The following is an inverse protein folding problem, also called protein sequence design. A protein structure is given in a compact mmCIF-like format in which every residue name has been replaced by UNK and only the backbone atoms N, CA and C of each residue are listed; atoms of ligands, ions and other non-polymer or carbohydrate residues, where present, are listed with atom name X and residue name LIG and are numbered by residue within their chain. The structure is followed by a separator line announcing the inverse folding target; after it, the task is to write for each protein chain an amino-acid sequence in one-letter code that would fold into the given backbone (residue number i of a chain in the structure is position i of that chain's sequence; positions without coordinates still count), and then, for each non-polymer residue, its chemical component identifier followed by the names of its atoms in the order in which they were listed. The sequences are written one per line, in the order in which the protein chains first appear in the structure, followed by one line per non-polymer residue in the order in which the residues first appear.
data_IF_080466682467
#
_entry.id   IF_080466682467
#
_cell.length_a   1.000
_cell.length_b   1.000
_cell.length_c   1.000
_cell.angle_alpha   90.00
_cell.angle_beta   90.00
_cell.angle_gamma   90.00
#
_symmetry.space_group_name_H-M   'P 1'
#
loop_
_entity.id
_entity.type
_entity.pdbx_description
1 polymer ?
#
# COMPACT_ATOMS: atom_id res chain seq x y z
N UNK A 1 -32.85 14.02 5.06
CA UNK A 1 -32.41 14.59 3.55
C UNK A 1 -31.41 15.96 4.06
N UNK A 2 -31.73 16.46 4.72
CA UNK A 2 -30.57 17.77 4.57
C UNK A 2 -29.39 17.30 5.46
N UNK A 3 -29.34 16.21 6.19
CA UNK A 3 -27.83 15.79 7.21
C UNK A 3 -26.55 15.37 5.65
N UNK A 4 -27.21 14.44 4.85
CA UNK A 4 -26.56 14.08 3.94
C UNK A 4 -26.14 15.26 3.07
N UNK A 5 -26.99 16.13 2.83
CA UNK A 5 -26.33 17.33 1.92
C UNK A 5 -25.29 18.08 2.38
N UNK A 6 -25.08 18.19 3.78
CA UNK A 6 -24.15 19.11 4.45
C UNK A 6 -22.61 18.16 4.84
N UNK A 7 -22.87 17.08 4.63
CA UNK A 7 -21.56 16.13 5.08
C UNK A 7 -20.49 16.51 3.93
N UNK A 8 -21.61 15.89 2.73
CA UNK A 8 -20.61 16.05 1.53
C UNK A 8 -20.09 17.73 0.99
N UNK A 9 -21.15 18.77 1.82
CA UNK A 9 -20.41 19.73 1.03
C UNK A 9 -19.23 20.27 2.29
N UNK A 10 -18.78 19.52 3.00
CA UNK A 10 -17.75 19.68 3.62
C UNK A 10 -16.85 19.12 3.81
N UNK A 11 -17.26 17.59 3.17
CA UNK A 11 -16.14 17.18 2.53
C UNK A 11 -15.78 17.61 0.81
N UNK A 12 -16.36 18.06 0.56
CA UNK A 12 -15.64 18.74 -0.98
C UNK A 12 -15.08 20.04 -0.05
N UNK A 13 -15.33 20.62 0.63
CA UNK A 13 -14.45 22.25 1.29
C UNK A 13 -13.77 21.49 1.65
N UNK A 14 -13.49 20.24 2.23
CA UNK A 14 -12.03 19.95 2.61
C UNK A 14 -11.05 19.56 1.74
N UNK A 15 -11.51 18.48 0.60
CA UNK A 15 -10.94 18.21 -0.49
C UNK A 15 -10.10 19.36 -1.05
N UNK A 16 -11.11 20.40 -1.13
CA UNK A 16 -10.37 21.61 -1.96
C UNK A 16 -9.24 22.48 -1.15
N UNK A 17 -9.86 22.29 -0.09
CA UNK A 17 -8.39 22.85 0.95
C UNK A 17 -7.05 21.77 0.79
N UNK A 18 -7.23 20.85 0.96
CA UNK A 18 -6.03 19.97 0.85
C UNK A 18 -5.46 20.09 -0.54
N UNK A 19 -6.37 20.49 -1.60
CA UNK A 19 -5.42 20.43 -3.31
C UNK A 19 -4.68 21.92 -2.86
N UNK A 20 -5.60 22.99 -2.42
CA UNK A 20 -4.50 24.21 -2.05
C UNK A 20 -3.47 24.39 -1.59
N UNK A 21 -3.25 23.36 -0.53
CA UNK A 21 -2.36 22.95 0.29
C UNK A 21 -0.83 22.29 -0.56
N UNK A 22 -1.69 21.30 -1.16
CA UNK A 22 -0.78 20.36 -2.01
C UNK A 22 -0.34 21.08 -3.72
N UNK A 23 -0.60 21.59 -3.55
CA UNK A 23 -0.34 23.30 -4.92
C UNK A 23 0.49 23.97 -4.07
N UNK A 24 0.44 24.19 -2.88
CA UNK A 24 1.16 25.62 -2.61
C UNK A 24 2.28 25.17 -2.24
N UNK A 25 2.72 24.01 -1.61
CA UNK A 25 3.94 23.17 -1.65
C UNK A 25 4.36 22.96 -2.87
N UNK A 26 3.71 22.48 -3.90
CA UNK A 26 4.24 22.21 -5.36
C UNK A 26 4.70 23.29 -5.80
N UNK A 27 4.33 24.80 -5.34
CA UNK A 27 5.10 25.67 -5.73
C UNK A 27 5.97 26.55 -4.98
N UNK A 28 6.31 26.07 -3.67
CA UNK A 28 7.67 26.32 -3.10
C UNK A 28 7.36 26.85 -1.68
N UNK A 29 6.39 26.92 -1.36
CA UNK A 29 5.64 27.15 0.21
C UNK A 29 6.56 26.41 1.67
N UNK A 30 7.00 26.38 2.56
CA UNK A 30 7.14 26.42 3.49
C UNK A 30 6.90 25.25 4.02
N UNK A 31 7.26 24.27 4.61
CA UNK A 31 6.25 23.39 5.37
C UNK A 31 5.87 23.57 6.90
N UNK A 32 6.13 24.98 7.47
CA UNK A 32 5.91 25.75 8.68
C UNK A 32 4.35 26.58 8.22
N UNK A 33 4.41 26.93 6.61
CA UNK A 33 2.83 27.62 6.02
C UNK A 33 2.21 26.83 6.03
N UNK A 34 1.97 25.89 5.80
CA UNK A 34 1.64 25.34 4.37
C UNK A 34 0.46 24.10 6.10
N UNK A 35 1.43 23.63 7.37
CA UNK A 35 1.46 23.05 8.41
C UNK A 35 0.13 24.24 9.48
N UNK A 36 0.06 25.26 9.43
CA UNK A 36 -0.96 25.63 10.27
C UNK A 36 -2.10 25.86 9.35
N UNK A 37 -1.97 26.06 8.34
CA UNK A 37 -3.30 25.64 7.48
C UNK A 37 -4.26 24.46 7.56
N UNK A 38 -2.96 23.40 7.08
CA UNK A 38 -3.47 21.92 7.79
C UNK A 38 -4.35 21.95 8.85
N UNK A 39 -3.49 22.27 9.96
CA UNK A 39 -3.98 22.19 11.35
C UNK A 39 -5.48 22.72 11.46
N UNK A 40 -5.55 24.09 10.92
CA UNK A 40 -6.57 24.66 11.06
C UNK A 40 -8.28 23.78 10.38
N UNK A 41 -7.47 22.78 9.41
CA UNK A 41 -8.82 22.49 8.53
C UNK A 41 -9.00 20.88 8.84
N UNK A 42 -7.81 20.14 9.45
CA UNK A 42 -7.71 18.52 9.27
C UNK A 42 -7.89 18.23 10.65
N UNK A 43 -7.97 19.56 11.71
CA UNK A 43 -7.89 18.91 13.12
C UNK A 43 -9.14 17.99 13.18
N UNK A 44 -8.75 16.07 13.91
CA UNK A 44 -9.91 15.78 14.16
C UNK A 44 -10.29 14.74 12.73
N UNK A 45 -9.81 14.93 11.81
CA UNK A 45 -9.96 14.32 10.41
C UNK A 45 -8.58 13.26 10.69
N UNK A 46 -9.44 11.97 10.54
CA UNK A 46 -8.20 10.61 10.04
C UNK A 46 -6.98 10.50 9.09
N UNK A 47 -6.30 9.94 9.64
CA UNK A 47 -5.08 9.78 8.45
C UNK A 47 -5.77 9.42 7.04
N UNK A 48 -6.46 8.01 7.25
CA UNK A 48 -7.28 7.68 6.09
C UNK A 48 -8.09 8.80 5.05
N UNK A 49 -8.84 9.24 5.85
CA UNK A 49 -9.95 10.31 4.86
C UNK A 49 -9.05 11.64 4.55
N UNK A 50 -7.53 11.92 4.78
CA UNK A 50 -6.70 12.63 4.51
C UNK A 50 -6.29 11.83 3.20
N UNK A 51 -5.97 10.89 2.80
CA UNK A 51 -5.40 9.65 2.36
C UNK A 51 -6.55 9.43 1.12
N UNK A 52 -7.56 9.44 1.40
CA UNK A 52 -8.48 9.16 0.33
C UNK A 52 -8.63 10.63 -0.40
N UNK A 53 -8.68 11.79 0.34
CA UNK A 53 -9.05 12.93 -0.69
C UNK A 53 -7.87 13.36 -1.36
N UNK A 54 -6.45 12.93 -0.97
CA UNK A 54 -5.23 12.60 -1.79
C UNK A 54 -5.60 11.54 -2.85
N UNK A 55 -5.90 10.83 -2.83
CA UNK A 55 -5.67 9.57 -3.89
C UNK A 55 -7.25 10.39 -4.79
N UNK A 56 -8.07 10.79 -4.34
CA UNK A 56 -9.31 11.28 -5.18
C UNK A 56 -8.57 12.67 -6.22
N UNK A 57 -7.40 13.73 -5.18
CA UNK A 57 -6.89 14.45 -6.59
C UNK A 57 -6.21 13.92 -6.77
N UNK A 58 -5.25 12.73 -7.09
CA UNK A 58 -4.39 12.16 -7.90
C UNK A 58 -5.40 11.60 -9.01
N UNK A 59 -6.06 11.53 -8.86
CA UNK A 59 -6.84 10.67 -9.87
C UNK A 59 -7.92 12.25 -11.13
N UNK A 60 -7.29 13.16 -10.22
CA UNK A 60 -8.57 14.25 -11.33
C UNK A 60 -7.45 14.89 -12.05
N UNK A 61 -7.45 15.72 -13.15
CA UNK A 61 -6.96 16.14 -14.16
C UNK A 61 -6.36 17.67 -13.26
N UNK A 62 -6.34 17.74 -12.25
CA UNK A 62 -5.72 18.89 -11.38
C UNK A 62 -4.61 19.73 -11.08
N UNK A 63 -3.81 18.75 -11.87
CA UNK A 63 -2.14 19.02 -11.99
C UNK A 63 -1.44 18.75 -10.60
N UNK A 64 -2.46 17.71 -9.73
CA UNK A 64 -0.93 17.16 -8.33
C UNK A 64 -0.49 16.32 -8.72
N UNK A 65 0.64 16.21 -8.57
CA UNK A 65 1.57 14.89 -9.03
C UNK A 65 1.70 13.78 -7.85
N UNK A 66 2.71 12.88 -8.27
CA UNK A 66 3.21 11.89 -6.93
C UNK A 66 4.06 12.70 -5.92
N UNK A 67 4.34 13.15 -6.25
CA UNK A 67 5.33 14.05 -5.51
C UNK A 67 5.08 15.32 -4.29
N UNK A 68 3.80 15.63 -5.15
CA UNK A 68 3.35 16.28 -4.17
C UNK A 68 2.70 15.87 -2.51
N UNK A 69 2.08 15.11 -3.17
CA UNK A 69 1.45 14.29 -2.17
C UNK A 69 2.72 13.43 -1.16
N UNK A 70 3.75 13.03 -1.17
CA UNK A 70 4.67 12.45 -0.71
C UNK A 70 5.30 14.29 -0.08
N UNK A 71 5.29 15.10 -0.29
CA UNK A 71 5.92 15.99 -0.15
C UNK A 71 4.93 16.79 1.07
N UNK A 72 3.59 16.02 0.95
CA UNK A 72 2.34 16.00 2.13
C UNK A 72 2.67 15.26 2.90
N UNK A 73 2.99 14.10 2.68
CA UNK A 73 3.42 12.55 3.80
C UNK A 73 4.91 13.12 4.71
N UNK A 74 5.50 14.22 4.27
CA UNK A 74 6.75 14.06 5.43
C UNK A 74 5.70 15.62 6.41
N UNK A 75 5.29 16.13 5.40
CA UNK A 75 4.62 17.39 6.51
C UNK A 75 3.51 16.56 7.68
N UNK A 76 2.55 15.51 7.09
CA UNK A 76 1.57 14.57 7.96
C UNK A 76 2.88 14.19 8.43
N UNK A 77 4.36 13.73 8.81
CA UNK A 77 5.22 13.09 9.64
C UNK A 77 5.42 13.79 10.70
N UNK A 78 5.59 15.00 10.15
CA UNK A 78 6.22 16.60 10.99
C UNK A 78 4.94 16.77 11.82
N UNK A 79 3.31 16.95 11.58
CA UNK A 79 1.97 17.06 12.14
C UNK A 79 2.07 16.22 13.56
N UNK A 80 2.28 14.88 13.39
CA UNK A 80 2.01 14.15 14.43
C UNK A 80 3.30 14.19 15.18
N UNK A 81 4.25 14.39 14.78
CA UNK A 81 5.73 14.65 15.56
C UNK A 81 5.26 15.24 16.68
N UNK A 82 4.69 16.54 16.83
CA UNK A 82 4.17 17.72 17.35
C UNK A 82 3.57 17.21 18.47
N UNK A 83 3.20 15.79 18.85
CA UNK A 83 1.92 15.43 19.89
C UNK A 83 2.63 14.28 20.93
N UNK A 84 4.08 13.87 20.55
CA UNK A 84 4.07 13.05 21.44
C UNK A 84 5.53 13.23 21.34
N UNK A 85 6.26 12.88 22.48
CA UNK A 85 7.78 12.95 22.85
C UNK A 85 8.27 12.06 22.62
N UNK A 86 9.27 12.07 21.54
CA UNK A 86 10.36 11.07 21.19
C UNK A 86 9.98 9.86 21.36
N UNK A 87 9.49 8.84 20.93
CA UNK A 87 9.18 7.58 20.93
C UNK A 87 10.62 7.05 19.62
N UNK A 88 11.17 6.09 20.16
CA UNK A 88 11.97 5.39 19.93
C UNK A 88 12.14 5.07 18.49
N UNK A 89 11.96 5.65 17.47
CA UNK A 89 11.76 4.90 16.22
C UNK A 89 13.03 4.31 15.73
N UNK A 90 14.24 4.12 16.51
CA UNK A 90 15.29 3.44 16.16
C UNK A 90 15.29 1.99 15.86
N UNK A 91 14.49 1.36 16.29
CA UNK A 91 14.32 0.01 16.46
C UNK A 91 14.05 -0.34 15.70
N UNK A 92 12.65 0.16 14.96
CA UNK A 92 12.01 -0.16 13.66
C UNK A 92 12.42 -0.61 12.48
N UNK A 93 13.94 -0.18 12.05
CA UNK A 93 14.35 -0.70 11.06
C UNK A 93 15.59 -1.75 11.30
N UNK A 94 15.45 -2.41 12.64
CA UNK A 94 16.31 -3.72 13.11
C UNK A 94 15.97 -4.72 12.05
N UNK A 95 16.84 -5.44 11.85
CA UNK A 95 16.18 -6.96 11.01
C UNK A 95 15.44 -7.91 12.78
N UNK A 96 14.67 -8.52 12.35
CA UNK A 96 13.57 -9.32 13.46
C UNK A 96 12.31 -8.23 13.88
N UNK A 97 12.72 -6.69 13.67
CA UNK A 97 11.46 -5.94 14.22
C UNK A 97 10.24 -6.33 13.06
N UNK A 98 9.10 -6.34 13.68
CA UNK A 98 7.55 -6.55 12.76
C UNK A 98 7.61 -5.45 11.62
N UNK A 99 8.16 -3.97 11.56
CA UNK A 99 7.95 -2.94 10.48
C UNK A 99 9.03 -3.56 9.75
N UNK A 100 10.09 -3.67 10.23
CA UNK A 100 11.34 -4.09 9.06
C UNK A 100 11.04 -5.86 8.35
N UNK A 101 10.62 -6.16 8.87
CA UNK A 101 10.09 -7.79 8.11
C UNK A 101 9.20 -7.51 7.16
N UNK A 102 8.11 -6.55 7.47
CA UNK A 102 6.80 -5.87 6.14
C UNK A 102 7.31 -5.86 5.28
N UNK A 103 8.19 -4.18 5.94
CA UNK A 103 8.84 -3.17 4.58
C UNK A 103 9.69 -4.30 3.85
N UNK A 104 10.31 -5.32 4.14
CA UNK A 104 11.65 -6.43 3.39
C UNK A 104 10.46 -7.31 2.87
N UNK A 105 9.22 -7.95 2.81
CA UNK A 105 8.23 -8.16 1.90
C UNK A 105 7.66 -7.49 1.02
N UNK A 106 7.30 -6.28 1.33
CA UNK A 106 6.78 -5.10 0.38
C UNK A 106 7.83 -4.82 -0.75
N UNK A 107 9.19 -5.00 -0.14
CA UNK A 107 10.46 -5.05 -1.19
C UNK A 107 10.59 -5.95 -2.27
N UNK A 108 9.96 -7.26 -1.61
CA UNK A 108 10.47 -8.79 -2.27
C UNK A 108 8.74 -8.60 -3.42
N UNK A 109 7.81 -8.11 -2.78
CA UNK A 109 6.76 -8.27 -3.65
C UNK A 109 6.88 -7.65 -4.84
N UNK A 110 7.05 -6.27 -4.40
CA UNK A 110 7.68 -5.21 -5.50
C UNK A 110 8.67 -6.03 -6.82
N UNK A 111 9.97 -6.53 -6.38
CA UNK A 111 10.50 -7.32 -7.31
C UNK A 111 9.96 -8.24 -7.73
N UNK A 112 8.86 -9.00 -7.41
CA UNK A 112 8.72 -10.19 -8.12
C UNK A 112 7.25 -9.53 -9.31
N UNK A 113 6.63 -8.42 -9.18
CA UNK A 113 6.43 -8.16 -10.25
C UNK A 113 6.74 -7.86 -11.17
N UNK A 114 8.15 -6.99 -11.09
CA UNK A 114 9.15 -6.49 -12.25
C UNK A 114 9.66 -7.51 -12.59
N UNK A 115 10.12 -8.45 -12.19
CA UNK A 115 10.30 -9.89 -12.82
C UNK A 115 9.41 -10.63 -13.58
N UNK A 116 8.15 -10.41 -13.30
CA UNK A 116 6.78 -11.02 -14.41
C UNK A 116 6.41 -10.03 -15.29
N UNK A 117 6.78 -8.50 -15.01
CA UNK A 117 6.51 -7.87 -16.43
C UNK A 117 7.56 -8.09 -17.30
N UNK A 118 8.80 -8.24 -16.92
CA UNK A 118 10.34 -8.53 -17.67
C UNK A 118 10.16 -10.14 -18.42
N UNK A 119 9.52 -10.55 -17.83
CA UNK A 119 9.01 -12.38 -18.66
C UNK A 119 7.92 -11.63 -19.46
N UNK A 120 6.64 -11.37 -19.37
CA UNK A 120 5.95 -10.75 -20.14
C UNK A 120 6.00 -10.13 -21.21
N UNK A 121 7.14 -9.51 -21.23
CA UNK A 121 7.66 -8.27 -22.58
C UNK A 121 8.68 -9.48 -23.05
N UNK A 122 8.94 -10.64 -22.87
CA UNK A 122 10.18 -11.46 -23.60
C UNK A 122 9.58 -12.85 -24.01
N UNK A 123 7.90 -12.88 -23.23
CA UNK A 123 7.65 -13.81 -24.27
C UNK A 123 7.36 -14.13 -25.40
N UNK A 124 7.24 -13.26 -26.22
CA UNK A 124 6.49 -13.05 -27.41
C UNK A 124 7.48 -12.74 -28.38
N UNK A 125 8.82 -12.55 -27.76
CA UNK A 125 9.43 -12.12 -28.95
C UNK A 125 10.47 -13.59 -29.92
N UNK A 126 10.32 -12.95 -31.16
CA UNK A 126 10.87 -14.32 -31.69
C UNK A 126 12.97 -14.46 -31.64
N UNK A 127 13.10 -13.87 -31.24
CA UNK A 127 14.31 -14.52 -30.55
C UNK A 127 14.77 -15.77 -29.40
N UNK A 128 13.60 -15.49 -28.53
CA UNK A 128 12.84 -15.96 -27.06
C UNK A 128 12.44 -17.42 -27.50
N UNK A 129 11.88 -17.74 -28.77
CA UNK A 129 10.86 -18.60 -29.04
C UNK A 129 11.60 -19.86 -28.74
N UNK A 130 12.65 -20.22 -28.82
CA UNK A 130 13.37 -21.23 -27.96
C UNK A 130 13.20 -21.76 -26.84
N UNK A 131 13.08 -20.45 -25.98
CA UNK A 131 12.61 -20.67 -24.19
C UNK A 131 11.54 -20.44 -23.73
N UNK A 132 10.69 -20.40 -24.88
CA UNK A 132 9.40 -20.17 -24.49
C UNK A 132 8.44 -21.14 -23.10
N UNK A 133 9.10 -22.06 -23.53
CA UNK A 133 8.72 -22.92 -22.42
C UNK A 133 9.60 -22.52 -20.84
N UNK A 134 10.35 -22.60 -21.00
CA UNK A 134 11.63 -21.93 -19.60
C UNK A 134 11.00 -20.45 -18.96
N UNK A 135 10.68 -19.59 -20.10
CA UNK A 135 10.27 -18.46 -19.56
C UNK A 135 8.87 -18.37 -19.16
N UNK A 136 7.70 -19.40 -19.58
CA UNK A 136 6.46 -19.47 -19.31
C UNK A 136 6.54 -20.51 -17.71
N UNK A 137 7.46 -21.40 -17.41
CA UNK A 137 8.06 -22.03 -16.06
C UNK A 137 8.32 -21.13 -15.04
N UNK A 138 9.12 -19.93 -15.33
CA UNK A 138 9.36 -18.60 -15.09
C UNK A 138 8.43 -17.73 -14.60
N UNK A 139 7.29 -17.80 -15.39
CA UNK A 139 6.53 -17.02 -15.27
C UNK A 139 5.61 -17.43 -13.88
N UNK A 140 5.37 -18.83 -14.12
CA UNK A 140 4.08 -19.65 -13.31
C UNK A 140 4.91 -19.50 -11.75
N UNK A 141 6.31 -19.62 -11.52
CA UNK A 141 7.08 -19.68 -10.29
C UNK A 141 6.99 -18.08 -9.60
N UNK A 142 7.49 -16.88 -10.71
CA UNK A 142 7.01 -15.88 -9.97
C UNK A 142 5.78 -15.41 -9.76
N UNK A 143 4.95 -16.41 -10.09
CA UNK A 143 3.21 -15.71 -9.89
C UNK A 143 3.02 -16.57 -8.09
N UNK A 144 3.48 -18.07 -8.49
CA UNK A 144 3.55 -18.63 -6.94
C UNK A 144 4.47 -18.14 -6.11
N UNK A 145 5.70 -17.05 -6.38
CA UNK A 145 6.13 -16.13 -5.16
C UNK A 145 5.31 -15.15 -4.76
N UNK A 146 4.54 -14.72 -5.75
CA UNK A 146 3.79 -13.64 -5.64
C UNK A 146 2.50 -13.95 -4.75
N UNK A 147 1.55 -14.55 -5.00
CA UNK A 147 0.75 -15.29 -4.49
C UNK A 147 1.14 -15.52 -3.29
N UNK A 148 2.28 -15.32 -2.25
CA UNK A 148 2.21 -15.49 -0.77
C UNK A 148 1.87 -14.09 -0.49
N UNK A 149 1.82 -12.90 -0.92
CA UNK A 149 1.14 -11.82 -0.30
C UNK A 149 0.18 -12.03 0.25
N UNK A 150 -0.76 -13.51 0.11
CA UNK A 150 -1.88 -14.11 0.70
C UNK A 150 -1.08 -13.95 2.58
N UNK A 151 -0.14 -14.26 2.79
CA UNK A 151 0.79 -14.41 4.00
C UNK A 151 0.69 -13.15 4.90
N UNK A 152 1.22 -11.84 3.57
CA UNK A 152 1.46 -10.92 4.36
C UNK A 152 0.23 -10.44 4.92
N UNK A 153 -1.28 -10.40 3.82
CA UNK A 153 -2.04 -9.31 4.18
C UNK A 153 -2.97 -10.18 5.43
N UNK A 154 -2.97 -11.53 5.48
CA UNK A 154 -3.41 -12.21 6.78
C UNK A 154 -2.61 -11.76 7.93
N UNK A 155 -1.46 -11.51 8.07
CA UNK A 155 -0.91 -10.73 9.32
C UNK A 155 -1.02 -9.68 9.25
N UNK A 156 -1.16 -8.59 8.61
CA UNK A 156 -2.02 -7.05 8.34
C UNK A 156 -2.91 -6.88 9.04
N UNK A 157 -3.88 -7.78 8.73
CA UNK A 157 -5.24 -8.32 9.01
C UNK A 157 -5.38 -8.50 10.57
N UNK A 158 -4.50 -10.00 10.85
CA UNK A 158 -4.50 -10.64 12.10
C UNK A 158 -4.12 -9.85 13.11
N UNK A 159 -2.97 -8.80 12.72
CA UNK A 159 -1.72 -9.16 14.04
C UNK A 159 -1.98 -6.86 13.90
N UNK A 160 -2.10 -6.51 12.81
CA UNK A 160 -1.60 -4.93 12.95
C UNK A 160 -3.07 -4.63 12.95
N UNK A 161 -4.28 -4.52 12.52
CA UNK A 161 -5.23 -4.41 12.33
C UNK A 161 -6.35 -4.24 13.52
N UNK A 162 -6.19 -5.15 14.32
CA UNK A 162 -6.61 -5.28 15.74
C UNK A 162 -6.30 -4.22 16.92
N UNK A 163 -4.78 -4.15 17.01
CA UNK A 163 -3.88 -3.03 17.91
C UNK A 163 -4.76 -1.49 17.05
N UNK A 164 -4.48 -1.62 15.65
CA UNK A 164 -5.09 0.22 15.41
C UNK A 164 -6.49 0.72 15.64
N UNK A 165 -7.18 -0.21 16.02
CA UNK A 165 -8.53 -0.16 15.88
C UNK A 165 -8.39 -0.66 17.64
N UNK A 166 -7.91 -1.19 18.68
CA UNK A 166 -7.74 -1.17 20.18
C UNK A 166 -7.41 0.45 20.73
N UNK A 167 -6.39 1.05 19.63
CA UNK A 167 -5.77 2.54 19.80
C UNK A 167 -6.92 3.21 18.88
N UNK A 168 -8.23 3.14 18.63
CA UNK A 168 -9.29 4.16 17.82
C UNK A 168 -9.05 4.67 16.45
N UNK A 169 -7.93 3.87 15.79
CA UNK A 169 -8.08 3.97 14.39
C UNK A 169 -8.61 2.80 13.89
N UNK A 170 -10.29 3.04 13.79
CA UNK A 170 -10.85 1.79 13.00
C UNK A 170 -11.29 2.32 11.71
N UNK A 171 -11.29 3.09 11.19
CA UNK A 171 -11.61 3.30 9.68
C UNK A 171 -10.69 2.66 8.56
N UNK A 172 -9.19 3.21 8.78
CA UNK A 172 -8.28 2.72 7.91
C UNK A 172 -8.51 0.93 7.54
N UNK A 173 -8.22 -0.17 8.86
CA UNK A 173 -8.16 -1.40 8.76
C UNK A 173 -9.29 -1.51 7.95
N UNK A 174 -10.56 -1.36 8.08
CA UNK A 174 -11.90 -1.35 7.65
C UNK A 174 -12.00 -1.21 5.93
N UNK A 175 -11.41 -0.37 5.86
CA UNK A 175 -11.26 -0.04 4.19
C UNK A 175 -10.31 -0.79 3.34
N UNK A 176 -9.07 -0.66 4.33
CA UNK A 176 -7.96 -1.44 3.83
C UNK A 176 -8.41 -3.37 3.18
N UNK A 177 -9.44 -3.78 4.33
CA UNK A 177 -9.49 -5.12 4.19
C UNK A 177 -10.32 -5.00 3.32
N UNK A 178 -11.14 -3.95 2.86
CA UNK A 178 -12.06 -4.61 1.38
C UNK A 178 -11.17 -4.15 -0.01
N UNK A 179 -10.57 -3.37 0.12
CA UNK A 179 -9.04 -3.38 -1.14
C UNK A 179 -8.55 -4.48 -0.97
N UNK A 180 -8.06 -5.19 0.31
CA UNK A 180 -6.86 -6.25 -0.05
C UNK A 180 -8.42 -7.40 -0.37
N UNK A 181 -9.57 -7.67 -0.31
CA UNK A 181 -10.53 -8.50 -0.83
C UNK A 181 -10.15 -8.21 -2.47
N UNK A 182 -10.55 -7.23 -3.04
CA UNK A 182 -10.55 -7.23 -4.32
C UNK A 182 -9.45 -7.18 -5.02
N UNK A 183 -8.06 -6.79 -4.58
CA UNK A 183 -6.86 -7.26 -4.99
C UNK A 183 -6.55 -8.60 -4.91
N UNK A 184 -7.11 -9.75 -3.61
CA UNK A 184 -7.24 -11.11 -4.02
C UNK A 184 -7.95 -11.50 -4.95
N UNK A 185 -8.82 -11.24 -5.60
CA UNK A 185 -10.01 -11.45 -6.42
C UNK A 185 -9.47 -11.15 -8.38
N UNK A 186 -8.48 -10.19 -8.12
CA UNK A 186 -7.84 -9.63 -9.44
C UNK A 186 -6.71 -10.66 -9.55
N UNK A 187 -6.02 -10.83 -8.21
CA UNK A 187 -4.91 -11.37 -8.50
C UNK A 187 -4.96 -13.68 -8.78
N UNK A 188 -6.49 -13.85 -8.29
CA UNK A 188 -6.87 -15.23 -9.02
C UNK A 188 -7.74 -14.90 -10.38
N UNK A 189 -7.66 -14.17 -11.08
CA UNK A 189 -7.81 -14.03 -12.36
C UNK A 189 -6.92 -13.87 -12.93
N UNK A 190 -5.83 -13.17 -12.59
CA UNK A 190 -4.76 -13.20 -13.18
C UNK A 190 -4.04 -14.71 -13.18
N UNK A 191 -4.28 -15.73 -12.28
CA UNK A 191 -3.72 -16.86 -12.29
C UNK A 191 -4.16 -18.09 -13.07
N UNK A 192 -5.89 -17.39 -13.18
CA UNK A 192 -6.91 -18.41 -14.16
C UNK A 192 -6.57 -18.16 -15.23
N UNK A 193 -6.14 -17.07 -16.13
CA UNK A 193 -5.65 -16.79 -17.41
C UNK A 193 -3.81 -17.23 -17.74
N UNK A 194 -3.27 -17.31 -16.27
CA UNK A 194 -2.05 -17.94 -16.68
C UNK A 194 -2.31 -19.36 -16.80
N UNK A 195 -3.55 -20.07 -16.09
CA UNK A 195 -3.64 -21.62 -16.35
C UNK A 195 -4.37 -21.80 -17.53
N UNK A 196 -4.97 -21.11 -18.32
CA UNK A 196 -5.54 -21.46 -19.53
C UNK A 196 -4.26 -21.10 -21.09
N UNK A 197 -2.95 -20.35 -20.39
CA UNK A 197 -1.58 -20.66 -21.27
C UNK A 197 -1.08 -21.65 -21.38
N UNK A 198 -1.54 -21.73 -20.01
CA UNK A 198 -0.64 -23.30 -19.95
C UNK A 198 -1.65 -24.74 -20.65
N UNK A 199 -2.64 -24.31 -21.13
CA UNK A 199 -3.72 -25.74 -21.44
C UNK A 199 -3.87 -25.63 -22.93
N UNK A 200 -3.38 -24.54 -23.47
CA UNK A 200 -4.41 -23.96 -25.02
C UNK A 200 -3.33 -23.26 -25.68
N UNK A 201 -3.46 -22.51 -26.95
CA UNK A 201 -2.48 -21.43 -27.21
C UNK A 201 -3.18 -20.27 -27.05
N UNK A 202 -3.71 -20.39 -25.47
CA UNK A 202 -3.94 -18.74 -24.93
C UNK A 202 -3.32 -17.84 -25.59
N UNK A 203 -3.55 -16.40 -25.45
CA UNK A 203 -2.97 -15.40 -26.12
C UNK A 203 -2.42 -15.17 -24.43
N UNK A 204 -1.16 -14.32 -24.59
CA UNK A 204 -0.40 -13.81 -23.25
C UNK A 204 -0.80 -12.80 -22.97
N UNK A 205 -1.87 -11.83 -23.86
CA UNK A 205 -2.18 -10.44 -23.81
C UNK A 205 -3.06 -10.72 -22.96
N UNK A 206 -4.24 -12.12 -22.83
CA UNK A 206 -5.40 -11.47 -21.27
C UNK A 206 -4.84 -11.50 -20.45
N UNK A 207 -3.54 -12.97 -20.10
CA UNK A 207 -3.18 -12.64 -19.11
C UNK A 207 -2.35 -11.48 -18.53
N UNK A 208 -1.39 -10.46 -19.68
CA UNK A 208 -0.93 -9.26 -19.11
C UNK A 208 -1.83 -8.52 -18.81
N UNK A 209 -3.16 -8.10 -19.36
CA UNK A 209 -4.06 -7.16 -19.05
C UNK A 209 -4.52 -7.54 -17.66
N UNK A 210 -4.67 -8.59 -17.18
CA UNK A 210 -5.31 -9.32 -16.02
C UNK A 210 -4.22 -8.97 -14.95
N UNK A 211 -3.09 -9.38 -15.26
CA UNK A 211 -1.81 -9.06 -13.83
C UNK A 211 -1.43 -7.73 -13.73
N UNK A 212 -1.90 -6.56 -15.39
CA UNK A 212 -1.36 -5.19 -14.30
C UNK A 212 -2.23 -4.84 -14.00
N UNK A 213 -3.65 -4.99 -14.44
CA UNK A 213 -4.75 -4.71 -13.26
C UNK A 213 -4.56 -4.90 -11.55
N UNK A 214 -4.22 -5.94 -11.93
CA UNK A 214 -4.01 -6.55 -10.40
C UNK A 214 -2.64 -5.80 -9.71
N UNK A 215 -1.33 -5.30 -10.68
CA UNK A 215 -0.32 -5.35 -9.71
C UNK A 215 -0.77 -3.29 -9.83
N UNK A 216 -1.51 -2.46 -10.42
CA UNK A 216 -1.75 -1.72 -9.93
C UNK A 216 -1.97 -1.15 -8.71
N UNK A 217 -3.29 -2.12 -8.42
CA UNK A 217 -4.30 -1.87 -7.40
C UNK A 217 -3.15 -2.21 -5.94
N UNK A 218 -2.25 -3.52 -6.63
CA UNK A 218 -1.53 -4.10 -5.29
C UNK A 218 -0.46 -2.78 -5.14
N UNK A 219 0.29 -2.61 -5.88
CA UNK A 219 1.63 -1.42 -5.81
C UNK A 219 0.78 -0.36 -5.16
N UNK A 220 -0.77 0.18 -5.01
CA UNK A 220 -1.29 1.54 -4.58
C UNK A 220 -1.11 0.98 -2.90
N UNK A 221 -1.19 -0.56 -2.79
CA UNK A 221 -1.42 -0.62 -1.47
C UNK A 221 -0.35 -0.81 -0.36
N UNK A 222 0.51 -0.79 -1.41
CA UNK A 222 2.17 -1.63 -0.70
C UNK A 222 2.22 0.01 -0.61
N UNK A 223 2.19 0.80 -1.41
CA UNK A 223 2.49 2.23 -1.02
C UNK A 223 1.89 2.56 0.51
N UNK A 224 0.45 2.30 0.48
CA UNK A 224 -0.94 2.64 1.66
C UNK A 224 -0.19 2.22 3.19
N UNK A 225 0.73 1.11 2.72
CA UNK A 225 1.09 0.27 3.87
C UNK A 225 2.32 1.18 4.18
N UNK A 226 3.04 1.50 3.18
CA UNK A 226 4.32 1.96 3.60
C UNK A 226 4.07 3.50 4.03
N UNK A 227 3.01 4.21 3.96
CA UNK A 227 2.68 5.87 4.02
C UNK A 227 1.99 6.04 5.18
N UNK A 228 0.67 4.99 5.34
CA UNK A 228 -0.08 5.36 6.08
C UNK A 228 -0.11 4.18 7.22
N UNK A 229 -0.29 3.21 7.20
CA UNK A 229 -0.80 1.88 8.11
C UNK A 229 0.79 1.88 8.97
N UNK A 230 1.93 1.13 8.07
CA UNK A 230 3.13 1.45 9.19
C UNK A 230 3.29 2.99 10.29
N UNK A 231 2.92 3.77 9.32
CA UNK A 231 2.97 5.43 10.26
C UNK A 231 2.23 5.21 11.64
N UNK A 232 1.04 4.80 11.27
CA UNK A 232 -0.30 4.77 12.27
C UNK A 232 0.56 4.09 13.78
N UNK A 233 0.99 2.86 13.08
CA UNK A 233 1.55 1.68 14.11
C UNK A 233 2.95 2.01 14.35
N UNK A 234 3.65 2.66 13.88
CA UNK A 234 4.62 3.11 14.91
C UNK A 234 4.72 4.12 15.60
N UNK A 235 3.75 4.93 15.32
CA UNK A 235 3.17 6.23 16.10
C UNK A 235 1.98 5.70 17.08
N UNK A 236 1.43 4.52 17.28
CA UNK A 236 0.93 4.18 18.05
C UNK A 236 0.60 2.98 19.13
N UNK A 237 1.42 2.16 19.10
CA UNK A 237 2.21 0.74 19.15
C UNK A 237 2.97 1.01 20.04
N UNK A 238 3.07 0.19 21.06
CA UNK A 238 3.68 0.03 22.53
C UNK A 238 4.91 -1.10 22.29
N UNK A 239 5.97 -1.49 23.21
CA UNK A 239 6.84 -2.29 22.87
C UNK A 239 6.19 -3.96 22.90
N UNK A 240 4.91 -4.33 23.90
CA UNK A 240 3.80 -4.88 24.46
C UNK A 240 3.89 -5.47 23.16
N UNK A 241 3.28 -4.80 22.33
CA UNK A 241 2.60 -4.90 20.83
C UNK A 241 3.00 -5.46 19.95
N UNK A 242 4.65 -4.71 19.72
CA UNK A 242 5.38 -5.43 18.95
C UNK A 242 6.23 -6.48 18.87
N UNK A 243 6.32 -7.28 20.14
CA UNK A 243 6.05 -8.62 20.47
C UNK A 243 5.36 -9.54 20.85
N UNK A 244 4.35 -9.17 20.84
CA UNK A 244 3.09 -9.95 20.27
C UNK A 244 3.03 -10.24 18.99
N UNK A 245 2.93 -9.23 18.27
CA UNK A 245 3.46 -9.46 16.69
C UNK A 245 4.35 -10.36 16.54
N UNK A 246 5.19 -10.33 16.33
CA UNK A 246 6.59 -10.40 16.11
C UNK A 246 6.23 -12.43 16.86
N UNK A 247 6.38 -12.61 18.29
CA UNK A 247 5.39 -14.08 18.19
C UNK A 247 4.38 -14.75 17.39
N UNK A 248 3.01 -13.94 16.86
CA UNK A 248 2.43 -14.83 16.39
C UNK A 248 2.46 -14.69 15.02
N UNK A 249 3.99 -13.97 14.56
CA UNK A 249 3.52 -13.95 12.85
C UNK A 249 3.97 -15.33 12.44
N UNK A 250 4.50 -16.35 12.99
CA UNK A 250 5.27 -17.37 12.36
C UNK A 250 3.69 -18.37 12.36
N UNK A 251 2.36 -18.19 12.85
CA UNK A 251 1.27 -18.97 12.68
C UNK A 251 0.69 -18.28 11.48
N UNK A 252 0.93 -17.15 10.62
CA UNK A 252 0.34 -17.09 9.56
C UNK A 252 1.69 -17.34 8.44
N UNK A 253 2.75 -17.35 8.11
CA UNK A 253 3.69 -17.39 7.46
C UNK A 253 4.19 -15.99 6.65
N UNK A 254 5.00 -16.31 6.18
CA UNK A 254 5.96 -15.42 5.34
C UNK A 254 5.63 -14.85 3.65
N UNK A 255 6.29 -13.49 3.01
CA UNK A 255 5.80 -13.49 1.86
C UNK A 255 6.56 -13.12 1.34
N UNK A 256 7.62 -14.86 0.00
CA UNK A 256 8.81 -14.37 -0.60
C UNK A 256 10.27 -14.57 0.43
N UNK A 257 10.43 -13.46 1.58
CA UNK A 257 11.33 -13.84 2.43
C UNK A 257 11.32 -14.68 2.96
N UNK A 258 12.86 -15.36 4.10
CA UNK A 258 12.47 -16.17 5.24
C UNK A 258 13.01 -15.40 6.56
N UNK A 259 12.18 -15.48 7.44
CA UNK A 259 12.86 -14.90 8.74
C UNK A 259 14.42 -15.36 8.61
N UNK A 260 15.21 -14.41 9.00
CA UNK A 260 16.38 -14.78 9.45
C UNK A 260 16.47 -13.68 11.19
N UNK A 261 16.67 -14.41 12.12
CA UNK A 261 16.09 -14.29 13.61
C UNK A 261 15.40 -15.80 14.10
#
# INVERSE_FOLDING_TARGET
MVMRSSETNMENNRIQILKEILLDLHHGASPESVQELFNQHFKGVSALEISMMEHELMASEDGVTFEDVMSLCNVHANLFKGVIADVEVADADQEGHPVYVFKQENLALRSAILRIRRIIENISKPENEPFKSDLLNGLKHQMTLLGQFHNHYTRKEKLFFPIMERYGHDSPPKVMWGVDDDIRKLFRDAESKLQELSNSDADIEEFSKAFETFSEEFEAMIFKEKAILLMILLETSTQDDWLSIAEESDAYGYAIIKKTG
#
